data_IF_065258478736
#
_entry.id   IF_065258478736
#
_cell.length_a   1.000
_cell.length_b   1.000
_cell.length_c   1.000
_cell.angle_alpha   90.00
_cell.angle_beta   90.00
_cell.angle_gamma   90.00
#
_symmetry.space_group_name_H-M   'P 1'
#
loop_
_entity.id
_entity.type
_entity.pdbx_description
1 polymer ?
#
# COMPACT_ATOMS: atom_id res chain seq x y z
N UNK A 1 11.34 -75.49 88.30
CA UNK A 1 11.93 -74.90 86.89
C UNK A 1 10.88 -75.90 86.39
N UNK A 2 10.30 -75.03 85.08
CA UNK A 2 9.50 -74.41 84.15
C UNK A 2 8.02 -74.12 84.28
N UNK A 3 6.92 -73.04 84.68
CA UNK A 3 5.77 -73.01 83.65
C UNK A 3 5.48 -71.42 83.60
N UNK A 4 5.39 -71.11 82.28
CA UNK A 4 4.62 -69.77 82.17
C UNK A 4 4.62 -69.71 80.60
N UNK A 5 3.03 -70.31 79.97
CA UNK A 5 2.69 -70.27 79.04
C UNK A 5 2.32 -68.62 79.17
N UNK A 6 1.83 -67.86 77.72
CA UNK A 6 1.44 -66.87 77.58
C UNK A 6 1.42 -66.14 76.82
N UNK A 7 1.66 -66.46 75.37
CA UNK A 7 -0.01 -65.68 74.35
C UNK A 7 0.88 -64.40 73.49
N UNK A 8 1.32 -64.32 72.27
CA UNK A 8 0.76 -63.43 71.37
C UNK A 8 1.35 -64.02 70.07
N UNK A 9 0.87 -64.33 69.50
CA UNK A 9 0.00 -64.27 68.02
C UNK A 9 0.72 -63.20 67.11
N UNK A 10 1.64 -63.74 65.67
CA UNK A 10 1.79 -63.37 64.74
C UNK A 10 1.51 -62.24 64.25
N UNK A 11 1.71 -61.19 63.76
CA UNK A 11 1.17 -60.23 62.89
C UNK A 11 2.04 -59.36 62.34
N UNK A 12 2.47 -60.25 61.19
CA UNK A 12 3.29 -59.25 60.30
C UNK A 12 2.57 -59.65 59.37
N UNK A 13 2.43 -58.27 58.20
CA UNK A 13 1.84 -57.36 56.78
C UNK A 13 2.36 -58.67 56.15
N UNK A 14 2.32 -59.54 55.57
CA UNK A 14 2.89 -60.07 54.05
C UNK A 14 2.66 -58.84 53.17
N UNK A 15 3.90 -58.54 52.44
CA UNK A 15 4.12 -58.40 50.89
C UNK A 15 2.83 -58.19 49.98
N UNK A 16 1.57 -58.49 49.96
CA UNK A 16 1.06 -59.14 48.93
C UNK A 16 0.07 -57.87 48.17
N UNK A 17 -0.22 -57.72 47.28
CA UNK A 17 -1.46 -56.77 46.34
C UNK A 17 -0.86 -55.54 46.05
N UNK A 18 -0.14 -55.60 45.13
CA UNK A 18 -0.19 -54.14 43.92
C UNK A 18 -1.00 -54.55 43.49
N UNK A 19 -2.68 -53.65 43.70
CA UNK A 19 -3.63 -53.66 42.38
C UNK A 19 -3.35 -52.47 41.44
N UNK A 20 -2.76 -53.42 40.50
CA UNK A 20 -2.59 -52.55 39.17
C UNK A 20 -3.77 -51.96 38.88
N UNK A 21 -4.22 -50.87 38.90
CA UNK A 21 -5.31 -50.31 37.99
C UNK A 21 -5.33 -50.49 36.77
N UNK A 22 -6.57 -51.15 36.69
CA UNK A 22 -7.13 -51.48 35.23
C UNK A 22 -7.51 -50.65 34.10
N UNK A 23 -6.55 -50.77 32.80
CA UNK A 23 -6.77 -49.77 31.74
C UNK A 23 -7.93 -49.22 31.73
N UNK A 24 -7.74 -47.87 31.95
CA UNK A 24 -8.87 -47.15 31.82
C UNK A 24 -9.37 -46.65 30.18
N UNK A 25 -10.55 -46.71 29.62
CA UNK A 25 -10.64 -46.12 28.44
C UNK A 25 -10.88 -44.57 28.52
N UNK A 26 -10.85 -43.93 29.42
CA UNK A 26 -11.00 -42.46 29.93
C UNK A 26 -9.90 -41.84 29.51
N UNK A 27 -8.58 -42.45 30.06
CA UNK A 27 -7.45 -41.68 29.14
C UNK A 27 -7.10 -41.44 27.26
N UNK A 28 -7.69 -42.48 26.92
CA UNK A 28 -7.95 -42.56 25.60
C UNK A 28 -8.93 -41.39 25.14
N UNK A 29 -10.19 -41.58 25.93
CA UNK A 29 -11.48 -40.50 25.40
C UNK A 29 -10.48 -39.27 25.62
N UNK A 30 -10.00 -39.27 26.82
CA UNK A 30 -9.28 -37.49 26.90
C UNK A 30 -8.12 -37.47 26.09
N UNK A 31 -7.57 -38.17 25.36
CA UNK A 31 -6.34 -38.01 24.22
C UNK A 31 -7.29 -37.43 23.05
N UNK A 32 -8.19 -38.05 22.75
CA UNK A 32 -8.76 -38.42 21.56
C UNK A 32 -9.75 -37.10 21.06
N UNK A 33 -10.23 -36.26 22.55
CA UNK A 33 -10.60 -34.93 22.83
C UNK A 33 -9.53 -33.63 22.40
N UNK A 34 -8.31 -34.22 23.26
CA UNK A 34 -7.68 -33.12 22.80
C UNK A 34 -7.10 -33.26 21.79
N UNK A 35 -6.92 -34.53 20.83
CA UNK A 35 -6.39 -34.42 19.42
C UNK A 35 -7.28 -33.45 18.71
N UNK A 36 -8.84 -33.96 18.68
CA UNK A 36 -10.11 -32.86 17.95
C UNK A 36 -9.94 -31.53 18.34
N UNK A 37 -9.92 -31.30 19.19
CA UNK A 37 -9.63 -29.78 19.73
C UNK A 37 -8.74 -28.85 19.04
N UNK A 38 -7.37 -29.60 18.98
CA UNK A 38 -6.38 -28.72 18.60
C UNK A 38 -6.72 -29.53 16.77
N UNK A 39 -6.81 -30.19 16.37
CA UNK A 39 -7.40 -30.32 14.87
C UNK A 39 -8.25 -29.21 14.61
N UNK A 40 -9.47 -29.13 15.40
CA UNK A 40 -10.22 -27.89 14.67
C UNK A 40 -9.86 -26.42 15.32
N UNK A 41 -9.13 -26.60 15.95
CA UNK A 41 -8.54 -25.04 16.11
C UNK A 41 -7.42 -24.41 15.04
N UNK A 42 -6.91 -25.43 14.52
CA UNK A 42 -6.01 -25.13 13.05
C UNK A 42 -6.78 -25.25 12.09
N UNK A 43 -7.87 -26.35 12.01
CA UNK A 43 -8.63 -25.88 10.98
C UNK A 43 -9.32 -24.55 10.58
N UNK A 44 -9.74 -24.04 11.93
CA UNK A 44 -10.42 -22.62 12.09
C UNK A 44 -9.35 -21.74 11.33
N UNK A 45 -8.01 -22.08 12.26
CA UNK A 45 -6.47 -20.86 11.81
C UNK A 45 -6.64 -21.17 10.56
N UNK A 46 -6.54 -22.23 9.44
CA UNK A 46 -6.57 -22.11 8.28
C UNK A 46 -7.55 -21.54 7.42
N UNK A 47 -9.00 -22.02 7.73
CA UNK A 47 -9.94 -21.20 6.98
C UNK A 47 -10.02 -19.45 7.40
N UNK A 48 -9.48 -19.33 8.39
CA UNK A 48 -8.83 -17.72 8.53
C UNK A 48 -8.27 -17.17 7.99
N UNK A 49 -6.90 -17.63 7.63
CA UNK A 49 -5.43 -17.20 6.66
C UNK A 49 -6.04 -17.79 5.26
N UNK A 50 -6.98 -18.30 4.52
CA UNK A 50 -7.51 -18.75 3.44
C UNK A 50 -8.25 -17.55 3.08
N UNK A 51 -8.93 -17.44 4.05
CA UNK A 51 -10.31 -16.25 3.95
C UNK A 51 -9.66 -14.85 4.16
N UNK A 52 -8.71 -14.28 4.71
CA UNK A 52 -7.78 -13.28 4.47
C UNK A 52 -7.03 -12.85 2.93
N UNK A 53 -6.44 -14.62 3.17
CA UNK A 53 -5.27 -14.38 1.93
C UNK A 53 -5.74 -13.81 0.41
N UNK A 54 -7.26 -14.53 0.46
CA UNK A 54 -7.93 -14.40 -0.43
C UNK A 54 -8.30 -13.00 -1.00
N UNK A 55 -8.98 -12.63 0.00
CA UNK A 55 -9.64 -10.94 0.50
C UNK A 55 -8.32 -9.77 -0.19
N UNK A 56 -7.01 -10.20 0.35
CA UNK A 56 -5.81 -9.29 0.01
C UNK A 56 -5.44 -9.83 -1.01
N UNK A 57 -5.56 -10.89 -1.55
CA UNK A 57 -5.21 -11.33 -3.02
C UNK A 57 -6.43 -10.50 -4.07
N UNK A 58 -8.12 -10.73 -3.81
CA UNK A 58 -8.93 -9.76 -4.13
C UNK A 58 -8.19 -8.18 -4.61
N UNK A 59 -7.99 -7.70 -3.14
CA UNK A 59 -7.62 -6.13 -3.05
C UNK A 59 -5.92 -5.63 -4.37
N UNK A 60 -4.87 -6.97 -3.89
CA UNK A 60 -4.05 -6.63 -4.78
C UNK A 60 -4.37 -7.03 -6.38
N UNK A 61 -5.24 -7.53 -6.92
CA UNK A 61 -5.56 -8.07 -7.93
C UNK A 61 -6.93 -8.04 -7.94
N UNK A 62 -7.02 -6.29 -7.83
CA UNK A 62 -7.97 -5.42 -9.11
C UNK A 62 -7.49 -5.85 -10.46
N UNK A 63 -7.45 -6.71 -11.22
CA UNK A 63 -7.16 -7.13 -12.39
C UNK A 63 -7.57 -5.85 -12.83
N UNK A 64 -7.50 -5.08 -14.28
CA UNK A 64 -8.24 -4.37 -15.05
C UNK A 64 -9.62 -5.37 -15.42
N UNK A 65 -10.31 -4.78 -14.96
CA UNK A 65 -11.85 -6.13 -15.78
C UNK A 65 -11.57 -6.03 -16.79
N UNK A 66 -11.75 -7.26 -17.74
CA UNK A 66 -12.33 -8.11 -18.69
C UNK A 66 -12.88 -7.04 -19.13
N UNK A 67 -12.39 -6.18 -20.82
CA UNK A 67 -13.36 -5.14 -21.34
C UNK A 67 -14.24 -6.05 -21.95
N UNK A 68 -15.77 -6.53 -20.65
CA UNK A 68 -16.88 -7.02 -21.12
C UNK A 68 -17.87 -5.66 -21.80
N UNK A 69 -17.70 -5.68 -23.16
CA UNK A 69 -18.55 -4.82 -23.31
C UNK A 69 -20.17 -5.87 -23.07
N UNK A 70 -20.48 -5.32 -22.03
CA UNK A 70 -21.64 -5.25 -21.52
C UNK A 70 -22.34 -3.42 -21.42
N UNK A 71 -22.50 -3.30 -22.74
CA UNK A 71 -23.18 -1.61 -22.82
C UNK A 71 -24.63 -1.29 -22.03
N UNK A 72 -24.50 -2.03 -20.68
CA UNK A 72 -25.50 -1.21 -20.01
C UNK A 72 -25.38 0.40 -19.71
N UNK A 73 -26.32 1.61 -20.25
CA UNK A 73 -26.40 2.39 -20.38
C UNK A 73 -26.79 3.41 -19.38
N UNK A 74 -25.30 3.38 -17.81
CA UNK A 74 -25.82 4.56 -17.15
C UNK A 74 -25.15 5.80 -18.00
N UNK A 75 -26.31 6.90 -17.92
CA UNK A 75 -25.62 8.19 -18.43
C UNK A 75 -25.48 9.10 -17.85
N UNK A 76 -24.20 8.79 -16.93
CA UNK A 76 -23.01 9.21 -15.94
C UNK A 76 -21.35 8.74 -16.36
N UNK A 77 -20.65 9.74 -16.22
CA UNK A 77 -19.39 9.57 -16.94
C UNK A 77 -18.56 9.15 -16.13
N UNK A 78 -18.90 8.71 -14.81
CA UNK A 78 -18.12 8.16 -13.59
C UNK A 78 -17.30 6.82 -13.88
N UNK A 79 -17.54 6.48 -15.21
CA UNK A 79 -17.07 4.86 -15.88
C UNK A 79 -16.38 5.16 -17.17
N UNK A 80 -16.45 6.03 -17.40
CA UNK A 80 -15.57 6.61 -18.83
C UNK A 80 -13.79 6.53 -18.14
N UNK A 81 -12.92 5.36 -18.24
CA UNK A 81 -11.79 5.55 -17.77
C UNK A 81 -10.50 6.28 -18.44
N UNK A 82 -10.69 6.88 -19.81
CA UNK A 82 -10.54 7.48 -20.52
C UNK A 82 -10.42 9.14 -20.41
N UNK A 83 -11.09 9.54 -19.54
CA UNK A 83 -11.29 10.88 -19.03
C UNK A 83 -10.90 11.32 -17.63
N UNK A 84 -10.35 12.41 -17.62
CA UNK A 84 -9.55 12.76 -16.02
C UNK A 84 -10.71 12.73 -14.86
N UNK A 85 -10.10 11.33 -13.93
CA UNK A 85 -11.26 11.50 -12.59
C UNK A 85 -10.32 11.95 -11.38
N UNK A 86 -10.67 12.41 -10.42
CA UNK A 86 -9.86 13.12 -9.42
C UNK A 86 -10.26 11.83 -8.15
N UNK A 87 -9.10 11.99 -7.83
CA UNK A 87 -9.13 11.00 -6.18
C UNK A 87 -8.91 11.90 -5.53
N UNK A 88 -9.39 11.87 -4.82
CA UNK A 88 -9.56 12.74 -3.06
C UNK A 88 -9.67 11.79 -2.08
N UNK A 89 -8.45 12.31 -1.02
CA UNK A 89 -7.57 11.51 -0.22
C UNK A 89 -8.33 12.29 1.32
N UNK A 90 -9.97 11.69 1.55
CA UNK A 90 -10.51 12.48 2.63
C UNK A 90 -10.50 13.81 2.96
N UNK A 91 -9.32 14.02 3.89
CA UNK A 91 -9.63 15.30 4.74
C UNK A 91 -8.35 15.91 4.11
N UNK A 92 -7.15 15.38 3.45
CA UNK A 92 -6.66 15.66 2.88
C UNK A 92 -6.35 16.50 1.62
N UNK A 93 -6.04 17.81 1.84
CA UNK A 93 -5.64 18.76 0.37
C UNK A 93 -5.34 18.39 -0.47
N UNK A 94 -4.92 17.51 -0.47
CA UNK A 94 -3.57 16.00 -1.96
C UNK A 94 -5.11 15.52 -2.83
N UNK A 95 -5.02 15.62 -3.78
CA UNK A 95 -5.70 15.05 -5.23
C UNK A 95 -5.00 14.50 -5.86
N UNK A 96 -5.06 13.35 -6.54
CA UNK A 96 -4.61 13.02 -7.87
C UNK A 96 -5.59 12.48 -9.13
N UNK A 97 -5.22 13.44 -10.37
CA UNK A 97 -5.56 13.34 -11.37
C UNK A 97 -5.40 11.90 -12.09
N UNK A 98 -6.17 10.90 -12.45
CA UNK A 98 -5.97 9.71 -13.36
C UNK A 98 -6.94 9.78 -14.43
N UNK A 99 -5.77 9.27 -15.50
CA UNK A 99 -6.82 9.23 -16.46
C UNK A 99 -6.06 7.93 -17.47
N UNK A 100 -6.94 7.27 -18.31
CA UNK A 100 -6.22 5.83 -19.26
C UNK A 100 -6.15 6.31 -20.51
N UNK A 101 -5.02 6.33 -20.84
CA UNK A 101 -4.58 6.30 -22.64
C UNK A 101 -4.15 5.15 -23.09
N UNK A 102 -5.18 5.25 -24.35
CA UNK A 102 -4.61 4.16 -25.23
C UNK A 102 -3.86 4.76 -26.03
N UNK A 103 -2.77 4.08 -26.62
CA UNK A 103 -1.24 4.62 -27.05
C UNK A 103 0.36 4.38 -26.78
N UNK A 104 0.49 4.45 -27.60
CA UNK A 104 1.90 3.99 -27.10
C UNK A 104 2.89 5.14 -26.10
N UNK A 105 4.12 5.12 -25.98
CA UNK A 105 5.01 5.60 -24.25
C UNK A 105 5.13 7.18 -25.02
N UNK A 106 5.35 7.53 -26.03
CA UNK A 106 5.03 8.85 -26.70
C UNK A 106 4.02 9.76 -26.70
N UNK A 107 2.77 9.12 -26.55
CA UNK A 107 1.47 9.47 -26.34
C UNK A 107 1.10 9.75 -24.94
N UNK A 108 1.98 8.76 -24.59
CA UNK A 108 1.76 9.22 -22.73
C UNK A 108 2.13 10.38 -22.23
N UNK A 109 3.47 10.33 -22.54
CA UNK A 109 4.64 11.42 -22.13
C UNK A 109 4.07 12.44 -22.81
N UNK A 110 3.37 13.20 -24.34
CA UNK A 110 2.66 14.03 -24.53
C UNK A 110 1.31 14.55 -23.48
N UNK A 111 0.47 13.28 -23.81
CA UNK A 111 -0.66 13.65 -22.54
C UNK A 111 0.15 14.09 -21.38
N UNK A 112 0.92 13.98 -20.54
CA UNK A 112 1.01 14.44 -19.11
C UNK A 112 1.78 15.62 -19.30
N UNK A 113 2.34 15.77 -20.53
CA UNK A 113 3.04 17.32 -20.57
C UNK A 113 1.99 18.55 -20.84
N UNK A 114 1.19 17.98 -21.59
CA UNK A 114 -0.08 18.86 -21.70
C UNK A 114 -0.81 19.06 -20.57
N UNK A 115 -0.87 18.36 -20.14
CA UNK A 115 -2.13 18.12 -18.34
C UNK A 115 -1.23 19.19 -17.63
N UNK A 116 0.48 19.08 -17.54
CA UNK A 116 0.69 19.23 -16.33
C UNK A 116 1.26 20.89 -16.83
N UNK A 117 1.57 21.17 -17.93
CA UNK A 117 1.27 22.42 -18.89
C UNK A 117 0.15 23.21 -18.14
N UNK A 118 -0.75 22.52 -18.08
CA UNK A 118 -2.04 23.42 -18.15
C UNK A 118 -2.33 23.62 -16.44
N UNK A 119 -1.83 22.90 -15.81
CA UNK A 119 -1.81 22.62 -14.04
C UNK A 119 -0.85 24.04 -13.42
N UNK A 120 0.51 24.02 -14.26
CA UNK A 120 1.29 24.66 -13.88
C UNK A 120 0.73 26.32 -14.22
N UNK A 121 -0.20 26.59 -15.34
CA UNK A 121 -0.47 27.84 -15.42
C UNK A 121 -1.26 28.26 -14.58
N UNK A 122 -1.87 27.74 -14.03
CA UNK A 122 -3.04 27.83 -13.12
C UNK A 122 -2.35 28.18 -11.46
N UNK A 123 -1.26 27.36 -11.37
CA UNK A 123 -0.89 27.44 -9.79
C UNK A 123 0.07 28.53 -9.99
N UNK A 124 -0.25 28.98 -8.17
CA UNK A 124 0.71 30.20 -8.02
C UNK A 124 2.13 29.81 -7.67
N UNK A 125 3.41 30.34 -7.67
CA UNK A 125 4.71 29.90 -7.49
C UNK A 125 5.30 29.68 -6.24
N UNK A 126 4.39 30.45 -5.24
CA UNK A 126 4.67 30.78 -4.06
C UNK A 126 4.10 29.95 -2.64
N UNK A 127 4.53 29.42 -1.54
CA UNK A 127 4.34 28.41 -0.79
C UNK A 127 4.97 28.09 0.36
N UNK A 128 4.22 26.87 0.91
CA UNK A 128 5.07 26.81 2.41
C UNK A 128 6.64 26.23 2.41
N UNK A 129 7.40 26.39 3.09
CA UNK A 129 8.69 26.29 3.05
C UNK A 129 8.94 24.30 2.76
N UNK A 130 10.46 24.64 1.64
CA UNK A 130 10.19 23.37 1.13
C UNK A 130 10.75 21.94 2.08
N UNK A 131 10.84 20.89 2.35
CA UNK A 131 10.72 19.81 3.05
C UNK A 131 12.43 19.47 2.41
N UNK A 132 13.21 18.90 3.35
CA UNK A 132 14.41 17.76 2.93
C UNK A 132 14.15 17.01 1.68
N UNK A 133 13.27 16.31 2.05
CA UNK A 133 12.98 15.50 0.61
C UNK A 133 12.75 16.27 -0.17
N UNK A 134 11.68 17.17 -0.36
CA UNK A 134 11.87 18.49 -1.92
C UNK A 134 13.28 18.65 -2.38
N UNK A 135 13.38 19.09 -1.17
CA UNK A 135 15.29 19.66 -1.66
C UNK A 135 16.04 18.65 -2.30
N UNK A 136 16.25 17.34 -1.88
CA UNK A 136 16.48 16.38 -2.58
C UNK A 136 16.13 15.86 -4.04
N UNK A 137 14.69 16.07 -4.51
CA UNK A 137 14.25 16.03 -5.43
C UNK A 137 14.53 17.05 -6.28
N UNK A 138 14.93 18.73 -5.77
CA UNK A 138 15.01 19.87 -6.78
C UNK A 138 16.32 19.58 -7.44
N UNK A 139 17.61 19.35 -6.49
CA UNK A 139 18.61 18.71 -6.49
C UNK A 139 18.81 17.58 -7.49
N UNK A 140 18.35 16.24 -7.54
CA UNK A 140 18.17 15.69 -8.82
C UNK A 140 17.86 16.21 -10.30
N UNK A 141 16.60 17.07 -10.23
CA UNK A 141 16.24 17.25 -11.33
C UNK A 141 17.07 18.37 -11.82
N UNK A 142 17.40 19.29 -10.80
CA UNK A 142 18.63 21.04 -11.29
C UNK A 142 19.62 20.27 -12.29
N UNK A 143 20.15 18.99 -12.52
CA UNK A 143 21.22 18.27 -12.96
C UNK A 143 20.73 17.93 -14.63
N UNK A 144 19.61 17.55 -14.72
CA UNK A 144 18.35 17.81 -15.96
C UNK A 144 18.03 18.69 -16.87
N UNK A 145 18.07 18.63 -18.22
CA UNK A 145 17.49 19.89 -19.39
C UNK A 145 15.40 20.07 -18.84
N UNK A 146 15.54 20.71 -18.56
CA UNK A 146 13.88 21.11 -18.61
C UNK A 146 13.29 20.81 -20.14
N UNK A 147 12.35 19.97 -20.18
CA UNK A 147 11.45 19.82 -21.68
C UNK A 147 10.76 20.93 -22.12
N UNK A 148 9.93 21.77 -20.82
CA UNK A 148 9.57 22.67 -21.09
C UNK A 148 9.86 23.79 -20.18
N UNK A 149 9.60 25.24 -20.83
CA UNK A 149 9.92 26.41 -18.65
C UNK A 149 9.07 27.73 -19.57
N UNK A 150 8.82 27.92 -18.89
CA UNK A 150 8.05 29.69 -18.86
C UNK A 150 9.54 30.28 -18.01
N UNK A 151 10.17 31.05 -18.65
CA UNK A 151 11.21 32.10 -17.40
C UNK A 151 10.54 32.65 -16.52
N UNK A 152 11.07 32.52 -15.40
CA UNK A 152 10.45 33.18 -14.23
C UNK A 152 9.24 32.94 -13.20
N UNK A 153 8.61 31.59 -14.21
CA UNK A 153 7.27 31.03 -13.11
C UNK A 153 7.84 29.59 -13.43
N UNK A 154 7.72 28.77 -14.03
CA UNK A 154 8.03 27.51 -13.57
C UNK A 154 9.25 26.30 -14.59
N UNK A 155 10.00 25.59 -14.49
CA UNK A 155 10.21 24.51 -14.95
C UNK A 155 9.79 23.59 -15.40
N UNK A 156 9.18 22.25 -16.42
CA UNK A 156 9.40 21.25 -16.36
C UNK A 156 10.21 20.10 -16.79
N UNK A 157 10.27 19.03 -15.69
CA UNK A 157 11.20 18.48 -16.44
C UNK A 157 11.00 16.92 -16.77
N UNK A 158 11.57 15.94 -17.29
CA UNK A 158 10.60 14.63 -17.79
C UNK A 158 12.18 13.91 -17.62
N UNK A 159 12.12 12.97 -16.55
CA UNK A 159 12.81 11.46 -16.66
C UNK A 159 11.69 10.62 -17.09
N UNK A 160 12.76 9.72 -18.01
CA UNK A 160 11.93 8.92 -19.26
C UNK A 160 12.47 7.15 -19.02
N UNK A 161 13.39 7.21 -18.03
CA UNK A 161 14.32 5.74 -18.04
C UNK A 161 13.03 4.64 -18.12
N UNK A 162 12.56 4.54 -16.70
CA UNK A 162 11.42 3.46 -16.34
C UNK A 162 10.27 3.92 -16.35
N UNK A 163 9.51 4.26 -15.83
CA UNK A 163 8.61 5.29 -15.97
C UNK A 163 8.59 6.72 -16.14
N UNK A 164 8.05 7.30 -17.32
CA UNK A 164 7.80 8.62 -17.29
C UNK A 164 7.05 9.41 -16.36
N UNK A 165 8.14 10.58 -16.17
CA UNK A 165 7.45 10.96 -14.57
C UNK A 165 8.29 12.74 -15.21
N UNK A 166 7.04 12.90 -15.10
CA UNK A 166 7.31 14.90 -14.88
C UNK A 166 7.12 15.43 -13.59
N UNK A 167 7.99 16.29 -13.35
CA UNK A 167 8.29 17.36 -12.57
C UNK A 167 8.60 19.13 -12.92
N UNK A 168 7.34 19.50 -12.31
CA UNK A 168 7.05 20.65 -12.75
C UNK A 168 7.37 21.38 -11.31
N UNK A 169 9.07 22.34 -11.09
CA UNK A 169 9.47 23.46 -10.35
C UNK A 169 9.01 24.76 -10.65
N UNK A 170 8.55 25.46 -9.75
CA UNK A 170 9.17 27.19 -9.98
C UNK A 170 10.66 27.64 -9.73
N UNK A 171 9.94 28.21 -10.88
CA UNK A 171 11.70 29.07 -11.38
C UNK A 171 11.41 30.36 -10.60
N UNK A 172 12.80 30.30 -9.70
CA UNK A 172 12.67 31.19 -8.70
C UNK A 172 14.08 32.03 -9.02
N UNK A 173 14.30 31.98 -10.25
CA UNK A 173 15.12 33.22 -10.75
C UNK A 173 14.55 34.82 -10.95
N UNK A 174 13.38 34.22 -10.68
CA UNK A 174 12.76 36.35 -10.53
C UNK A 174 13.41 37.22 -9.44
N UNK A 175 14.57 37.88 -10.20
CA UNK A 175 14.76 39.18 -9.37
C UNK A 175 14.24 39.71 -7.99
N UNK A 176 14.82 39.35 -6.75
CA UNK A 176 14.33 40.07 -5.78
C UNK A 176 13.69 41.68 -6.08
N UNK A 177 12.26 41.84 -5.80
CA UNK A 177 11.62 42.91 -6.28
C UNK A 177 11.81 43.53 -4.71
N UNK A 178 11.55 45.29 -4.83
CA UNK A 178 12.03 45.78 -3.14
C UNK A 178 11.39 45.41 -2.35
N UNK A 179 12.57 44.95 -1.26
CA UNK A 179 12.69 44.59 0.02
C UNK A 179 11.00 45.17 1.10
N UNK A 180 9.94 44.57 0.70
CA UNK A 180 8.67 45.21 1.42
C UNK A 180 7.67 43.86 1.65
N UNK A 181 8.42 42.51 0.98
CA UNK A 181 7.81 41.25 1.53
C UNK A 181 8.90 39.97 1.84
N UNK A 182 9.44 40.20 3.10
CA UNK A 182 10.68 39.20 3.68
C UNK A 182 10.02 37.76 4.64
N UNK A 183 8.92 37.20 3.70
CA UNK A 183 8.66 35.99 4.29
C UNK A 183 8.34 35.53 2.99
N UNK A 184 8.26 35.17 1.49
CA UNK A 184 8.35 34.46 0.99
C UNK A 184 9.62 33.91 0.56
N UNK A 185 9.35 32.18 1.16
CA UNK A 185 10.89 31.68 0.72
C UNK A 185 10.73 31.79 -0.95
N UNK A 186 11.71 32.66 -1.18
CA UNK A 186 12.25 32.40 -3.04
C UNK A 186 12.97 31.21 -3.23
N UNK A 187 12.51 30.07 -2.67
CA UNK A 187 13.86 28.64 -3.29
C UNK A 187 12.64 27.87 -4.13
N UNK A 188 13.30 27.43 -4.85
CA UNK A 188 12.56 26.89 -5.87
C UNK A 188 11.88 25.63 -5.35
N UNK A 189 10.72 25.14 -5.84
CA UNK A 189 9.52 24.61 -5.42
C UNK A 189 9.00 23.88 -6.19
N UNK A 190 9.02 22.20 -5.70
CA UNK A 190 8.18 21.71 -6.53
C UNK A 190 6.16 21.11 -6.93
N UNK A 191 5.88 22.13 -7.76
CA UNK A 191 4.87 23.02 -8.36
C UNK A 191 4.06 21.44 -8.62
N UNK A 192 4.31 20.50 -9.25
CA UNK A 192 3.42 19.30 -9.67
C UNK A 192 4.36 18.14 -10.06
N UNK A 193 3.82 16.87 -9.80
CA UNK A 193 4.74 15.49 -9.82
C UNK A 193 3.59 14.74 -10.64
N UNK A 194 4.03 13.80 -11.49
CA UNK A 194 3.17 13.32 -12.82
C UNK A 194 4.28 12.09 -13.13
N UNK A 195 3.08 10.95 -13.45
CA UNK A 195 3.66 9.51 -14.24
C UNK A 195 2.98 8.91 -15.29
N UNK A 196 3.43 8.07 -15.93
CA UNK A 196 2.59 7.12 -16.77
C UNK A 196 3.08 6.01 -16.27
N UNK A 197 2.33 4.85 -15.86
CA UNK A 197 2.31 3.44 -15.73
C UNK A 197 1.81 2.48 -16.78
N UNK A 198 2.79 2.18 -17.55
CA UNK A 198 2.34 0.77 -18.45
C UNK A 198 0.96 0.04 -17.81
N UNK A 199 -0.29 -0.25 -18.20
CA UNK A 199 -0.85 -1.67 -17.53
C UNK A 199 -1.05 -2.85 -18.54
N UNK A 200 -0.84 -2.21 -20.05
CA UNK A 200 -0.59 -3.35 -21.01
C UNK A 200 -0.16 -2.66 -22.62
N UNK A 201 0.16 -3.73 -23.37
CA UNK A 201 0.56 -3.06 -24.60
C UNK A 201 -0.57 -1.53 -25.35
N UNK A 202 0.20 -0.84 -25.28
CA UNK A 202 -0.61 0.41 -25.73
C UNK A 202 -1.28 1.07 -24.41
N UNK A 203 -1.59 0.45 -23.36
CA UNK A 203 -2.51 0.97 -22.41
C UNK A 203 -1.50 1.73 -21.42
N UNK A 204 -2.29 2.93 -20.94
CA UNK A 204 -1.03 3.88 -19.92
C UNK A 204 -2.21 4.50 -18.85
N UNK A 205 -1.79 4.20 -17.75
CA UNK A 205 -2.14 4.92 -16.77
C UNK A 205 -1.66 6.57 -16.08
N UNK A 206 -2.07 7.49 -16.59
CA UNK A 206 -1.79 8.24 -16.55
C UNK A 206 -1.80 9.08 -14.80
N UNK A 207 -1.03 9.64 -14.22
CA UNK A 207 -1.33 10.42 -12.56
C UNK A 207 -0.54 11.38 -12.72
N UNK A 208 -1.42 12.97 -12.35
CA UNK A 208 -1.20 14.21 -12.12
C UNK A 208 -1.39 14.96 -10.82
#
# INVERSE_FOLDING_TARGET
MPLRQATDREDRPRPGAQHQPAPSFGRLARQIAVWTTRGLACALVMVLAVGFGVQTLRWWNAQPAEIITNRAAIDEPLADPTQWHVLQFASQPWQIHRRTLYGDKTAAVEALRERCRAALEQRPTAGVPATEVELQLLEQVAGSKPVEEQPGRWKLYCNDQTLPMLVGVSDSSAKPGPAESSLADNRPRVLIWALAAQQAANVWSLYV
#
